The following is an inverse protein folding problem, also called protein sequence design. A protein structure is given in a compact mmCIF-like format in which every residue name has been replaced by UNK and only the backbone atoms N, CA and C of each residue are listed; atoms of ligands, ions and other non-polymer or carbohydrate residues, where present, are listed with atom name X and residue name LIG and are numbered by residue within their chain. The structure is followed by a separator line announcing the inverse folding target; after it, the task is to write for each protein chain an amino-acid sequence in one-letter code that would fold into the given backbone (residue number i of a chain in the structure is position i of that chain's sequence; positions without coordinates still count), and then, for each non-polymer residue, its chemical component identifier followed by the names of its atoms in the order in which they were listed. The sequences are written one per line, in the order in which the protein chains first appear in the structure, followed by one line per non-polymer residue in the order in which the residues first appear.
data_IF_168603865329
#
_entry.id   IF_168603865329
#
_cell.length_a   1.000
_cell.length_b   1.000
_cell.length_c   1.000
_cell.angle_alpha   90.00
_cell.angle_beta   90.00
_cell.angle_gamma   90.00
#
_symmetry.space_group_name_H-M   'P 1'
#
loop_
_entity.id
_entity.type
_entity.pdbx_description
1 polymer ?
#
# COMPACT_ATOMS: atom_id res chain seq x y z
N UNK A 1 -17.04 12.01 9.22
CA UNK A 1 -16.92 11.63 8.35
C UNK A 1 -15.76 10.39 8.17
N UNK A 2 -14.47 10.87 9.39
CA UNK A 2 -13.29 9.76 9.56
C UNK A 2 -13.65 8.36 9.74
N UNK A 3 -14.87 8.37 10.69
CA UNK A 3 -14.71 6.67 11.00
C UNK A 3 -15.78 6.16 10.08
N UNK A 4 -16.29 6.64 9.77
CA UNK A 4 -17.44 6.06 7.84
C UNK A 4 -16.14 5.96 6.77
N UNK A 5 -15.31 6.52 6.65
CA UNK A 5 -14.44 6.48 5.70
C UNK A 5 -13.00 4.59 5.66
N UNK A 6 -13.27 5.17 7.64
CA UNK A 6 -12.49 3.93 8.17
C UNK A 6 -13.32 2.23 7.66
N UNK A 7 -14.43 2.22 7.90
CA UNK A 7 -15.86 1.85 8.10
C UNK A 7 -15.67 1.18 7.04
N UNK A 8 -16.00 2.47 5.48
CA UNK A 8 -15.71 1.98 4.34
C UNK A 8 -14.75 0.67 3.94
N UNK A 9 -13.67 1.71 4.26
CA UNK A 9 -12.29 0.65 4.14
C UNK A 9 -12.45 -0.65 4.61
N UNK A 10 -12.71 -1.07 5.81
CA UNK A 10 -12.28 -2.03 6.03
C UNK A 10 -13.37 -3.19 5.27
N UNK A 11 -14.65 -2.87 5.00
CA UNK A 11 -15.59 -3.28 3.77
C UNK A 11 -15.06 -4.08 2.55
N UNK A 12 -14.74 -2.33 2.45
CA UNK A 12 -13.96 -2.47 0.79
C UNK A 12 -12.55 -3.74 0.84
N UNK A 13 -11.50 -3.29 1.77
CA UNK A 13 -10.63 -4.51 1.27
C UNK A 13 -10.95 -5.46 2.34
N UNK A 14 -11.96 -6.22 2.49
CA UNK A 14 -12.05 -7.53 3.60
C UNK A 14 -11.63 -7.37 4.81
N UNK A 15 -11.40 -6.31 5.60
CA UNK A 15 -10.38 -6.56 6.71
C UNK A 15 -11.78 -6.35 8.13
N UNK A 16 -10.69 -6.98 9.11
CA UNK A 16 -11.82 -6.90 10.34
C UNK A 16 -11.77 -5.87 10.96
N UNK A 17 -12.70 -5.61 11.71
CA UNK A 17 -13.21 -4.40 12.48
C UNK A 17 -12.00 -3.64 13.57
N UNK A 18 -11.40 -4.63 13.65
CA UNK A 18 -9.78 -4.18 14.45
C UNK A 18 -8.64 -3.99 13.29
N UNK A 19 -8.80 -4.06 12.23
CA UNK A 19 -7.77 -3.46 11.24
C UNK A 19 -7.28 -2.18 11.11
N UNK A 20 -6.05 -2.20 11.44
CA UNK A 20 -5.50 -0.95 11.01
C UNK A 20 -5.83 0.17 10.12
N UNK A 21 -6.27 1.19 10.92
CA UNK A 21 -6.78 2.22 9.68
C UNK A 21 -5.47 2.94 8.90
N UNK A 22 -4.46 2.97 9.58
CA UNK A 22 -3.45 3.61 8.48
C UNK A 22 -2.90 2.55 7.82
N UNK A 23 -2.70 1.29 7.96
CA UNK A 23 -2.33 0.50 6.71
C UNK A 23 -3.29 0.39 5.55
N UNK A 24 -4.61 0.29 6.00
CA UNK A 24 -5.76 0.28 4.85
C UNK A 24 -5.63 1.54 4.22
N UNK A 25 -5.83 2.84 4.82
CA UNK A 25 -5.35 4.17 3.92
C UNK A 25 -4.01 4.16 2.96
N UNK A 26 -3.40 3.69 3.57
CA UNK A 26 -1.82 3.36 3.22
C UNK A 26 -1.95 2.29 1.82
N UNK A 27 -2.40 0.91 1.84
CA UNK A 27 -2.68 0.11 0.84
C UNK A 27 -4.17 0.74 -0.17
N UNK A 28 -5.04 1.55 -0.03
CA UNK A 28 -5.92 2.22 -0.89
C UNK A 28 -5.30 3.02 -1.36
N UNK A 29 -4.23 3.94 -0.59
CA UNK A 29 -4.04 5.29 -1.39
C UNK A 29 -4.66 6.44 -0.75
N UNK A 30 -6.30 6.17 -0.23
CA UNK A 30 -6.64 6.95 0.49
C UNK A 30 -6.03 8.21 1.20
N UNK A 31 -6.33 9.41 0.93
CA UNK A 31 -5.60 9.90 2.21
C UNK A 31 -6.98 9.88 3.74
N UNK A 32 -6.72 10.72 4.59
CA UNK A 32 -7.82 10.79 5.59
C UNK A 32 -8.67 12.39 5.09
N UNK A 33 -10.39 12.65 5.48
CA UNK A 33 -10.84 13.22 4.93
C UNK A 33 -10.42 14.70 5.48
N UNK A 34 -9.89 14.84 6.43
CA UNK A 34 -9.31 15.90 7.08
C UNK A 34 -8.01 16.81 5.67
N UNK A 35 -7.53 15.76 5.37
CA UNK A 35 -6.23 16.10 4.29
C UNK A 35 -7.02 16.47 2.86
N UNK A 36 -7.71 15.68 2.42
CA UNK A 36 -9.06 15.64 1.41
C UNK A 36 -9.58 17.41 1.88
N UNK A 37 -10.17 17.43 2.71
CA UNK A 37 -10.81 19.15 3.14
C UNK A 37 -9.86 20.39 2.95
N UNK A 38 -8.43 19.83 3.33
CA UNK A 38 -7.11 20.42 2.81
C UNK A 38 -7.04 21.19 1.66
N UNK A 39 -6.49 19.93 1.36
CA UNK A 39 -6.35 19.57 -0.73
C UNK A 39 -7.44 20.70 -1.44
N UNK A 40 -8.86 20.63 -0.95
CA UNK A 40 -9.86 20.93 -1.46
C UNK A 40 -9.91 22.39 -1.38
N UNK A 41 -9.98 22.83 -0.47
CA UNK A 41 -9.54 24.33 0.24
C UNK A 41 -8.56 25.21 -0.21
N UNK A 42 -7.16 24.51 -0.42
CA UNK A 42 -6.33 25.19 -1.17
C UNK A 42 -6.38 25.66 -2.85
N UNK A 43 -6.63 24.33 -3.12
CA UNK A 43 -7.21 24.04 -4.47
C UNK A 43 -8.38 25.35 -4.97
N UNK A 44 -8.97 25.57 -3.73
CA UNK A 44 -10.15 26.90 -4.16
C UNK A 44 -9.27 28.30 -3.76
N UNK A 45 -8.31 28.17 -2.65
CA UNK A 45 -8.08 29.57 -2.77
C UNK A 45 -6.73 29.86 -3.92
N UNK A 46 -6.44 28.96 -4.16
CA UNK A 46 -5.29 29.10 -6.18
C UNK A 46 -6.00 29.44 -7.03
N UNK A 47 -7.21 28.71 -7.35
CA UNK A 47 -8.26 29.03 -8.21
C UNK A 47 -8.88 30.54 -8.29
N UNK A 48 -9.03 31.01 -6.95
CA UNK A 48 -9.76 32.23 -6.50
C UNK A 48 -9.00 33.31 -7.13
N UNK A 49 -7.45 33.15 -6.86
CA UNK A 49 -6.19 34.08 -7.04
C UNK A 49 -6.18 34.36 -8.03
N UNK A 50 -6.76 32.91 -9.16
CA UNK A 50 -6.28 33.39 -10.58
C UNK A 50 -7.41 33.97 -11.13
N UNK A 51 -8.41 34.13 -10.79
CA UNK A 51 -9.53 34.86 -11.57
C UNK A 51 -9.50 35.94 -12.20
N UNK A 52 -10.24 36.55 -13.17
CA UNK A 52 -9.98 37.76 -13.79
C UNK A 52 -10.58 38.71 -12.82
N UNK A 53 -10.08 40.07 -12.69
CA UNK A 53 -10.65 41.14 -11.82
C UNK A 53 -11.89 41.74 -11.91
N UNK A 54 -12.77 41.29 -13.17
CA UNK A 54 -14.04 41.35 -13.36
C UNK A 54 -14.99 40.21 -12.66
N UNK A 55 -14.02 39.19 -12.54
CA UNK A 55 -14.82 38.12 -11.70
C UNK A 55 -15.95 38.61 -10.46
N UNK A 56 -16.82 38.42 -9.57
CA UNK A 56 -17.60 38.34 -8.70
C UNK A 56 -16.87 38.14 -7.41
N UNK A 57 -16.50 36.92 -7.41
CA UNK A 57 -15.58 36.40 -6.53
C UNK A 57 -14.16 36.80 -6.13
N UNK A 58 -13.70 37.05 -7.32
CA UNK A 58 -12.45 38.52 -7.18
C UNK A 58 -12.73 39.64 -6.28
N UNK A 59 -13.59 40.48 -6.43
CA UNK A 59 -14.07 41.35 -6.10
C UNK A 59 -14.63 41.32 -4.24
N UNK A 60 -14.78 40.24 -3.87
CA UNK A 60 -15.00 39.55 -2.61
C UNK A 60 -13.75 39.57 -1.97
N UNK A 61 -13.02 39.08 -2.41
CA UNK A 61 -11.52 38.80 -2.22
C UNK A 61 -10.78 39.40 -0.82
N UNK A 62 -10.86 40.85 -1.20
CA UNK A 62 -10.47 41.38 -0.34
C UNK A 62 -11.38 41.52 1.19
N UNK A 63 -12.61 41.34 1.04
CA UNK A 63 -14.02 41.01 2.16
C UNK A 63 -13.71 39.63 2.56
N UNK A 64 -12.85 38.73 1.83
CA UNK A 64 -12.96 37.57 2.15
C UNK A 64 -11.57 37.39 3.08
N UNK A 65 -10.34 38.34 2.62
CA UNK A 65 -8.61 38.01 3.56
C UNK A 65 -9.00 38.50 4.56
N UNK A 66 -10.04 39.05 5.39
CA UNK A 66 -10.42 39.30 6.66
C UNK A 66 -11.26 38.63 7.32
N UNK A 67 -11.81 37.23 6.26
CA UNK A 67 -12.35 35.94 6.98
C UNK A 67 -12.01 35.10 7.88
N UNK A 68 -12.41 34.20 8.95
CA UNK A 68 -12.11 32.81 9.40
C UNK A 68 -11.38 32.08 8.28
N UNK A 69 -12.15 31.66 7.49
CA UNK A 69 -11.42 31.24 6.26
C UNK A 69 -10.31 31.54 5.68
N UNK A 70 -9.63 32.75 5.53
CA UNK A 70 -7.96 32.85 4.99
C UNK A 70 -7.56 32.74 6.65
N UNK A 71 -7.59 32.62 7.60
CA UNK A 71 -6.70 32.78 8.80
C UNK A 71 -6.54 31.29 9.22
N UNK A 72 -7.77 30.49 8.66
CA UNK A 72 -8.05 28.77 8.33
C UNK A 72 -7.36 28.10 7.49
N UNK A 73 -6.92 28.65 6.10
CA UNK A 73 -6.24 28.37 5.45
C UNK A 73 -4.85 28.86 5.20
N UNK A 74 -4.38 30.05 6.04
CA UNK A 74 -3.19 30.42 6.48
C UNK A 74 -2.40 29.80 7.34
N UNK A 75 -3.33 28.90 8.32
CA UNK A 75 -2.65 28.03 9.22
C UNK A 75 -1.99 26.67 9.14
N UNK A 76 -3.01 26.04 7.89
CA UNK A 76 -2.97 24.42 7.43
C UNK A 76 -2.03 24.41 7.15
N UNK A 77 -1.05 23.51 7.47
CA UNK A 77 0.49 22.86 7.39
C UNK A 77 0.30 22.24 5.82
N UNK A 78 -0.66 22.31 4.95
CA UNK A 78 -0.70 22.10 3.73
C UNK A 78 -0.17 23.20 2.59
N UNK A 79 -1.35 24.59 2.81
CA UNK A 79 -1.19 25.94 2.54
C UNK A 79 0.27 25.99 2.78
N UNK A 80 0.66 26.39 4.03
CA UNK A 80 2.11 26.92 4.68
C UNK A 80 3.38 26.57 3.41
N UNK A 81 3.02 24.80 3.09
CA UNK A 81 4.13 24.48 2.36
C UNK A 81 4.10 24.49 0.55
N UNK A 82 2.96 25.13 -0.02
CA UNK A 82 2.75 25.75 -0.59
C UNK A 82 3.94 26.81 -1.21
N UNK A 83 4.35 26.34 -2.01
CA UNK A 83 5.70 27.28 -2.66
C UNK A 83 5.52 28.37 -3.33
N UNK A 84 6.09 29.63 -3.14
CA UNK A 84 6.17 31.05 -3.83
C UNK A 84 6.89 31.10 -4.72
N UNK A 85 6.40 31.15 -5.82
CA UNK A 85 5.70 31.61 -6.51
C UNK A 85 4.47 30.44 -6.68
N UNK A 86 3.17 30.05 -6.42
CA UNK A 86 2.51 29.01 -6.48
C UNK A 86 2.27 27.89 -8.09
N UNK A 87 2.02 26.40 -7.88
CA UNK A 87 1.73 26.21 -8.75
C UNK A 87 1.23 26.66 -9.74
N UNK A 88 1.55 27.27 -11.14
CA UNK A 88 0.99 27.41 -12.78
C UNK A 88 -0.06 26.91 -13.16
N UNK A 89 -0.30 25.48 -12.79
CA UNK A 89 -1.11 24.27 -13.59
C UNK A 89 -1.55 23.52 -12.59
N UNK A 90 -2.80 22.93 -12.94
CA UNK A 90 -3.14 21.89 -12.45
C UNK A 90 -2.03 20.14 -12.00
N UNK A 91 -1.69 20.24 -13.33
CA UNK A 91 -0.38 19.02 -13.67
C UNK A 91 0.70 19.55 -12.17
N UNK A 92 1.24 20.76 -12.40
CA UNK A 92 2.08 20.76 -11.62
C UNK A 92 1.82 20.95 -9.62
N UNK A 93 0.37 21.39 -9.52
CA UNK A 93 -0.20 21.23 -8.32
C UNK A 93 -0.58 19.73 -7.88
N UNK A 94 -0.58 18.78 -8.55
CA UNK A 94 -0.77 17.45 -8.71
C UNK A 94 0.64 16.99 -8.23
N UNK A 95 1.72 17.49 -8.58
CA UNK A 95 3.21 16.97 -8.76
C UNK A 95 3.18 17.39 -7.61
N UNK A 96 3.47 18.45 -6.65
CA UNK A 96 3.18 19.31 -5.61
C UNK A 96 3.02 18.58 -4.30
N UNK A 97 1.45 17.98 -4.46
CA UNK A 97 0.81 17.38 -3.42
C UNK A 97 1.19 15.84 -3.30
N UNK A 98 1.95 14.91 -4.21
CA UNK A 98 2.46 13.69 -4.26
C UNK A 98 3.52 14.19 -3.40
N UNK A 99 4.40 14.82 -3.85
CA UNK A 99 5.61 15.06 -3.27
C UNK A 99 5.34 15.75 -1.50
N UNK A 100 4.64 16.32 -1.23
CA UNK A 100 4.41 16.56 -0.20
C UNK A 100 3.64 15.42 0.99
N UNK A 101 2.70 14.70 0.21
CA UNK A 101 2.23 13.75 0.56
C UNK A 101 3.19 12.54 0.97
N UNK A 102 4.11 12.20 0.42
CA UNK A 102 5.27 11.34 0.53
C UNK A 102 6.53 11.93 1.47
N UNK A 103 6.65 12.74 1.49
CA UNK A 103 7.64 13.50 2.53
C UNK A 103 7.06 13.69 3.74
N UNK A 104 5.81 13.89 4.13
CA UNK A 104 5.07 13.44 5.54
C UNK A 104 4.80 12.13 5.86
N UNK A 105 4.45 11.34 4.52
CA UNK A 105 4.74 9.50 5.36
C UNK A 105 6.05 8.91 5.67
N UNK A 106 7.12 9.63 4.52
CA UNK A 106 8.65 9.11 4.99
C UNK A 106 8.83 9.67 6.46
N UNK A 107 8.38 10.92 7.01
CA UNK A 107 8.65 11.55 8.41
C UNK A 107 8.06 10.91 9.56
N UNK A 108 6.54 9.77 8.84
CA UNK A 108 5.40 9.65 9.75
C UNK A 108 6.12 7.85 9.88
N UNK A 109 6.80 7.58 8.90
CA UNK A 109 7.70 6.15 8.75
C UNK A 109 8.54 6.09 9.49
N UNK A 110 9.70 6.94 9.59
CA UNK A 110 10.73 7.42 10.34
C UNK A 110 10.25 7.68 12.29
N UNK A 111 9.13 8.01 12.52
CA UNK A 111 9.14 8.38 13.96
C UNK A 111 7.78 7.13 14.37
N UNK A 112 7.26 6.01 13.41
CA UNK A 112 6.46 5.36 13.84
C UNK A 112 7.09 4.15 14.22
N UNK A 113 6.52 3.23 16.09
CA UNK A 113 6.65 1.69 16.03
C UNK A 113 5.54 0.79 15.37
N UNK A 114 4.92 1.83 14.78
CA UNK A 114 3.89 0.43 14.10
C UNK A 114 4.75 -0.31 13.39
N UNK A 115 4.40 -1.82 13.31
CA UNK A 115 5.59 -2.96 12.72
C UNK A 115 4.59 -3.01 11.17
N UNK A 116 3.19 -3.36 11.00
CA UNK A 116 2.32 -3.63 10.00
C UNK A 116 2.84 -2.79 9.29
N UNK A 117 2.66 -0.93 9.41
CA UNK A 117 2.76 -0.09 8.70
C UNK A 117 4.51 0.10 7.83
N UNK A 118 5.31 -0.20 8.95
CA UNK A 118 6.80 -0.39 8.57
C UNK A 118 7.22 -1.40 7.19
N UNK A 119 6.10 -2.53 7.34
CA UNK A 119 6.15 -3.64 6.66
C UNK A 119 5.54 -3.21 5.25
N UNK A 120 4.87 -2.11 4.85
CA UNK A 120 4.60 -1.75 3.75
C UNK A 120 5.07 -1.18 3.01
N UNK A 121 5.07 -1.17 1.48
CA UNK A 121 5.51 -0.45 0.44
C UNK A 121 5.96 1.38 1.64
N UNK A 122 7.29 1.66 1.03
CA UNK A 122 7.48 3.05 1.73
C UNK A 122 7.06 4.12 0.60
N UNK A 123 7.16 3.85 -0.89
CA UNK A 123 5.99 4.73 -1.67
C UNK A 123 4.51 4.66 -1.49
N UNK A 124 4.03 5.91 -1.60
CA UNK A 124 2.74 6.17 -1.77
C UNK A 124 2.12 5.29 -3.17
N UNK A 125 0.82 5.02 -3.39
CA UNK A 125 0.38 4.41 -4.73
C UNK A 125 -0.97 3.21 -3.88
N UNK A 126 -1.90 2.76 -4.77
CA UNK A 126 -2.40 1.64 -4.25
C UNK A 126 -1.62 0.51 -4.23
N UNK A 127 -1.87 -0.61 -3.41
CA UNK A 127 -0.89 -1.26 -2.88
C UNK A 127 -1.44 -3.03 -3.79
N UNK A 128 -0.23 -2.90 -4.34
CA UNK A 128 -0.54 -4.27 -5.85
C UNK A 128 -1.22 -5.33 -5.37
N UNK A 129 -1.18 -5.61 -4.06
CA UNK A 129 -1.99 -6.90 -3.58
C UNK A 129 -3.51 -6.59 -4.20
N UNK A 130 -4.06 -5.35 -4.30
CA UNK A 130 -5.44 -5.17 -4.55
C UNK A 130 -6.02 -5.48 -6.02
N UNK A 131 -4.94 -5.36 -6.69
CA UNK A 131 -5.45 -5.59 -7.80
C UNK A 131 -4.48 -6.31 -8.97
N UNK A 132 -3.33 -7.47 -8.47
CA UNK A 132 -2.51 -8.00 -9.32
C UNK A 132 -3.44 -9.23 -9.66
N UNK A 133 -3.37 -10.03 -10.48
CA UNK A 133 -4.05 -11.11 -10.94
C UNK A 133 -3.35 -12.21 -10.10
N UNK A 134 -5.21 -12.32 -9.30
CA UNK A 134 -4.50 -14.01 -8.13
C UNK A 134 -5.93 -14.37 -8.15
N UNK A 135 -5.99 -15.30 -7.67
CA UNK A 135 -7.22 -15.98 -7.30
C UNK A 135 -8.04 -15.45 -5.40
N UNK A 136 -9.40 -15.19 -5.64
CA UNK A 136 -9.97 -14.65 -4.66
C UNK A 136 -9.12 -14.92 -2.90
N UNK A 137 -8.97 -16.12 -2.79
CA UNK A 137 -8.11 -16.86 -1.52
C UNK A 137 -7.03 -16.65 -1.78
N UNK A 138 -6.18 -16.31 -2.47
CA UNK A 138 -4.90 -15.67 -2.55
C UNK A 138 -4.66 -14.52 -2.31
N UNK A 139 -5.71 -13.53 -3.09
CA UNK A 139 -5.72 -12.45 -2.16
C UNK A 139 -6.30 -12.24 -1.05
N UNK A 140 -6.66 -12.72 -0.38
CA UNK A 140 -7.71 -13.05 1.08
C UNK A 140 -6.41 -12.83 1.53
N UNK A 141 -5.27 -14.08 1.61
CA UNK A 141 -4.18 -14.47 2.34
C UNK A 141 -3.30 -13.42 2.07
N UNK A 142 -2.68 -12.55 1.04
CA UNK A 142 -2.28 -11.34 0.45
C UNK A 142 -2.78 -10.01 1.60
N UNK A 143 -3.82 -9.96 1.52
CA UNK A 143 -4.37 -9.11 2.53
C UNK A 143 -4.12 -9.43 3.53
N UNK A 144 -4.68 -10.74 4.47
CA UNK A 144 -4.81 -10.97 5.94
C UNK A 144 -2.80 -10.76 6.00
N UNK A 145 -1.80 -11.12 5.23
CA UNK A 145 -0.60 -10.76 5.84
C UNK A 145 0.04 -9.22 5.93
N UNK A 146 -0.72 -8.37 4.97
CA UNK A 146 -0.72 -7.04 5.25
C UNK A 146 -1.47 -6.19 6.32
N UNK A 147 -2.59 -6.70 6.63
CA UNK A 147 -3.23 -6.50 8.10
C UNK A 147 -2.56 -7.18 9.37
N UNK A 148 -1.86 -8.09 9.28
CA UNK A 148 -1.27 -8.78 10.33
C UNK A 148 -2.47 -9.60 10.80
N UNK A 149 -3.33 -10.39 9.97
CA UNK A 149 -4.15 -11.41 10.57
C UNK A 149 -4.09 -13.01 10.02
N UNK A 150 -2.79 -12.95 9.10
CA UNK A 150 -2.00 -13.73 8.61
C UNK A 150 -0.88 -13.69 9.41
N UNK A 151 0.04 -14.78 10.32
CA UNK A 151 -0.43 -15.49 11.32
C UNK A 151 -1.49 -15.21 11.71
N UNK A 152 -1.81 -14.16 12.07
CA UNK A 152 -2.62 -14.06 13.19
C UNK A 152 -2.75 -13.74 14.65
N UNK A 153 -3.34 -15.02 15.57
CA UNK A 153 -3.16 -14.76 17.17
C UNK A 153 -1.90 -15.96 17.15
N UNK A 154 -0.84 -15.82 18.37
CA UNK A 154 -0.21 -16.96 18.39
C UNK A 154 -0.73 -18.07 18.74
N UNK A 155 -0.47 -19.18 17.84
CA UNK A 155 -1.33 -20.76 18.54
C UNK A 155 -0.32 -21.71 18.19
N UNK A 156 -0.55 -22.63 19.09
CA UNK A 156 0.61 -23.95 18.32
C UNK A 156 0.87 -24.17 17.15
N UNK A 157 2.22 -24.41 16.35
CA UNK A 157 2.32 -24.42 15.36
C UNK A 157 1.67 -25.87 15.00
N UNK A 158 1.63 -26.27 13.76
CA UNK A 158 1.48 -27.49 13.36
C UNK A 158 3.11 -28.23 13.30
N UNK A 159 4.43 -27.78 13.32
CA UNK A 159 5.61 -28.34 13.59
C UNK A 159 5.36 -28.92 15.31
N UNK A 160 5.36 -28.41 15.90
CA UNK A 160 5.18 -28.53 17.73
C UNK A 160 6.23 -28.01 18.41
N UNK A 161 7.05 -27.08 17.39
CA UNK A 161 8.10 -26.63 18.13
C UNK A 161 8.34 -25.26 18.55
N UNK A 162 7.48 -24.42 18.30
CA UNK A 162 6.88 -22.83 18.41
C UNK A 162 5.33 -22.32 17.69
N UNK A 163 5.28 -21.30 18.77
CA UNK A 163 3.65 -20.38 18.42
C UNK A 163 3.87 -19.87 16.94
N UNK A 164 2.74 -19.89 15.94
CA UNK A 164 2.72 -19.60 14.83
C UNK A 164 3.17 -17.87 14.89
N UNK A 165 3.98 -17.49 14.67
CA UNK A 165 4.72 -16.00 14.29
C UNK A 165 5.20 -15.87 13.06
N UNK A 166 5.16 -14.16 12.67
CA UNK A 166 5.99 -14.37 11.17
C UNK A 166 7.51 -14.43 11.25
N UNK A 167 8.03 -14.45 12.59
CA UNK A 167 9.84 -15.07 13.08
C UNK A 167 9.58 -16.44 12.88
N UNK A 168 8.19 -16.76 13.05
CA UNK A 168 8.63 -18.55 13.19
C UNK A 168 8.92 -19.15 12.21
N UNK A 169 7.62 -18.61 11.49
CA UNK A 169 8.07 -18.94 9.82
C UNK A 169 9.25 -19.30 9.16
N UNK A 170 9.95 -18.39 8.89
CA UNK A 170 11.47 -18.47 8.78
C UNK A 170 12.06 -19.58 8.80
N UNK A 171 11.68 -20.16 9.95
CA UNK A 171 12.09 -21.41 10.31
C UNK A 171 11.63 -22.74 10.07
N UNK A 172 10.28 -22.75 10.05
CA UNK A 172 9.41 -23.15 10.38
C UNK A 172 9.53 -24.44 8.89
N UNK A 173 9.68 -25.96 9.25
CA UNK A 173 9.47 -27.26 8.21
C UNK A 173 8.09 -27.19 7.73
N UNK A 174 6.89 -26.76 8.55
CA UNK A 174 5.75 -26.92 7.38
C UNK A 174 5.93 -26.30 6.07
N UNK A 175 7.08 -25.04 5.41
CA UNK A 175 7.48 -24.29 4.29
C UNK A 175 8.45 -24.93 4.34
N UNK A 176 8.25 -25.21 2.92
CA UNK A 176 10.22 -26.01 2.35
C UNK A 176 10.60 -25.08 2.23
N UNK A 177 12.19 -24.95 2.20
CA UNK A 177 13.34 -24.15 1.93
C UNK A 177 13.05 -23.86 0.26
N UNK A 178 12.89 -24.43 -0.46
CA UNK A 178 13.22 -24.24 -1.80
C UNK A 178 12.06 -22.48 -2.06
N UNK A 179 10.84 -22.31 -1.69
CA UNK A 179 9.83 -21.62 -1.24
C UNK A 179 10.70 -19.72 -0.95
N UNK A 180 11.55 -20.36 0.24
CA UNK A 180 12.12 -18.93 0.50
C UNK A 180 13.42 -18.62 -0.63
N UNK A 181 14.19 -19.56 -0.67
CA UNK A 181 15.04 -19.12 -2.06
C UNK A 181 14.78 -18.89 -3.27
N UNK A 182 13.81 -19.17 -3.76
CA UNK A 182 12.93 -18.08 -4.53
C UNK A 182 12.48 -17.25 -4.81
N UNK A 183 12.61 -16.66 -3.04
CA UNK A 183 12.11 -15.45 -2.93
C UNK A 183 13.36 -13.92 -3.46
N UNK A 184 12.86 -12.46 -3.77
CA UNK A 184 13.43 -11.69 -3.84
C UNK A 184 14.34 -11.86 -3.18
N UNK A 185 16.10 -11.16 -3.02
CA UNK A 185 16.76 -11.29 -1.91
C UNK A 185 16.63 -9.95 -0.78
N UNK A 186 16.47 -10.19 0.02
CA UNK A 186 15.54 -8.96 0.86
C UNK A 186 17.07 -8.54 1.71
N UNK A 187 17.05 -7.11 2.42
CA UNK A 187 17.70 -6.57 3.21
C UNK A 187 17.20 -7.62 4.66
N UNK A 188 18.69 -8.20 5.31
CA UNK A 188 18.56 -8.67 6.94
C UNK A 188 17.60 -7.95 8.18
N UNK A 189 17.14 -7.01 7.92
CA UNK A 189 16.04 -6.08 8.96
C UNK A 189 15.00 -6.61 8.39
N UNK A 190 14.69 -7.23 7.15
CA UNK A 190 13.25 -6.94 6.56
C UNK A 190 12.69 -8.42 6.61
N UNK A 191 11.43 -8.93 6.33
CA UNK A 191 10.79 -10.15 6.08
C UNK A 191 10.60 -10.41 4.72
N UNK A 192 11.42 -11.64 4.55
CA UNK A 192 11.37 -11.69 3.28
C UNK A 192 9.83 -11.79 2.04
N UNK A 193 8.82 -12.43 2.72
CA UNK A 193 7.36 -11.99 2.69
C UNK A 193 7.13 -10.64 2.65
N UNK A 194 7.24 -9.69 3.59
CA UNK A 194 6.98 -8.12 3.13
C UNK A 194 7.88 -7.69 2.40
N UNK A 195 8.90 -7.75 2.03
CA UNK A 195 9.75 -7.46 1.06
C UNK A 195 9.49 -7.85 -0.11
N UNK A 196 8.89 -9.16 -0.78
CA UNK A 196 8.35 -9.76 -1.72
C UNK A 196 7.14 -9.21 -1.75
N UNK A 197 6.19 -8.79 -0.87
CA UNK A 197 4.92 -8.04 -1.61
C UNK A 197 5.11 -6.58 -2.21
N UNK A 198 6.30 -6.05 -1.33
CA UNK A 198 6.26 -4.69 -1.53
C UNK A 198 7.02 -4.17 -3.02
N UNK A 199 8.21 -5.54 -3.31
CA UNK A 199 8.63 -5.30 -4.52
C UNK A 199 7.66 -5.42 -5.50
N UNK A 200 6.04 -6.20 -5.39
CA UNK A 200 5.44 -6.33 -6.44
C UNK A 200 4.90 -4.88 -7.35
N UNK A 201 4.80 -5.16 -8.51
CA UNK A 201 5.19 -3.96 -9.61
C UNK A 201 3.71 -3.56 -9.88
N UNK A 202 3.88 -2.01 -9.80
CA UNK A 202 2.69 -1.32 -9.54
C UNK A 202 1.67 -1.18 -10.91
N UNK A 203 1.88 -1.64 -11.73
CA UNK A 203 1.27 -1.98 -13.16
C UNK A 203 0.69 -3.32 -13.18
N UNK A 204 -1.12 -3.16 -13.64
CA UNK A 204 -1.91 -3.90 -13.51
C UNK A 204 -1.50 -5.49 -14.92
N UNK A 205 -0.62 -4.49 -16.04
CA UNK A 205 0.04 -5.10 -17.42
C UNK A 205 1.35 -5.22 -17.11
N UNK A 206 2.06 -5.41 -15.79
CA UNK A 206 3.44 -5.74 -15.81
C UNK A 206 3.61 -7.38 -15.48
N UNK A 207 4.45 -8.00 -16.47
CA UNK A 207 5.41 -9.19 -16.34
C UNK A 207 5.05 -9.89 -14.86
N UNK A 208 4.48 -11.01 -14.84
CA UNK A 208 4.36 -12.06 -13.60
C UNK A 208 5.98 -11.83 -13.37
N UNK A 209 6.14 -11.45 -11.56
CA UNK A 209 7.40 -12.32 -10.96
C UNK A 209 7.86 -13.17 -11.06
N UNK A 210 8.68 -14.12 -11.04
CA UNK A 210 9.26 -15.98 -11.11
C UNK A 210 9.22 -15.74 -9.84
N UNK A 211 9.16 -15.09 -8.75
CA UNK A 211 9.15 -15.61 -7.33
C UNK A 211 7.50 -15.42 -6.97
N UNK A 212 6.85 -15.04 -7.98
CA UNK A 212 5.01 -15.02 -7.34
C UNK A 212 4.97 -16.09 -6.90
N UNK A 213 4.93 -17.18 -7.55
CA UNK A 213 4.47 -18.93 -7.22
C UNK A 213 4.76 -19.32 -5.62
N UNK A 214 6.11 -18.82 -5.22
CA UNK A 214 6.83 -18.91 -4.04
C UNK A 214 5.92 -18.45 -2.61
N UNK A 215 6.10 -17.32 -3.59
CA UNK A 215 5.65 -16.34 -2.57
C UNK A 215 3.97 -16.83 -2.27
N UNK A 216 3.00 -17.15 -3.06
CA UNK A 216 1.59 -18.01 -2.39
C UNK A 216 1.90 -18.93 -2.22
N UNK A 217 2.82 -20.06 -2.41
CA UNK A 217 2.82 -21.15 -1.61
C UNK A 217 3.57 -21.10 -0.31
N UNK A 218 4.41 -20.17 0.24
CA UNK A 218 4.68 -19.74 1.40
C UNK A 218 3.56 -19.47 1.96
N UNK A 219 2.61 -18.41 2.28
CA UNK A 219 1.36 -17.74 1.92
C UNK A 219 0.37 -18.94 2.61
N UNK A 220 0.15 -19.66 1.55
CA UNK A 220 -0.57 -21.17 1.68
C UNK A 220 -0.15 -21.93 2.24
N UNK A 221 0.93 -22.30 3.05
CA UNK A 221 1.57 -23.07 3.86
C UNK A 221 1.12 -22.36 5.27
N UNK A 222 1.68 -21.13 5.27
CA UNK A 222 1.46 -20.39 6.52
C UNK A 222 -0.59 -20.46 7.04
N UNK A 223 -1.03 -20.55 5.63
CA UNK A 223 -2.55 -20.12 5.88
C UNK A 223 -3.06 -21.33 6.50
N UNK A 224 -2.63 -22.84 6.04
CA UNK A 224 -2.95 -24.46 6.87
C UNK A 224 -2.05 -24.52 7.83
N UNK A 225 -1.31 -23.97 8.26
CA UNK A 225 -0.47 -24.05 9.50
C UNK A 225 -1.21 -23.42 10.85
N UNK A 226 -1.84 -22.12 10.33
CA UNK A 226 -2.41 -21.48 11.35
C UNK A 226 -4.40 -22.01 11.43
N UNK A 227 -4.40 -22.52 10.39
CA UNK A 227 -5.78 -23.27 10.23
C UNK A 227 -6.12 -24.70 10.06
N UNK A 228 -5.78 -25.76 10.84
CA UNK A 228 -5.61 -26.95 10.29
C UNK A 228 -6.49 -27.90 10.51
N UNK A 229 -8.23 -27.37 10.96
CA UNK A 229 -9.18 -28.10 10.62
C UNK A 229 -9.96 -27.46 9.60
N UNK A 230 -9.11 -26.16 8.77
CA UNK A 230 -10.02 -25.52 7.51
C UNK A 230 -9.75 -26.36 6.51
N UNK A 231 -10.45 -26.78 5.59
CA UNK A 231 -10.50 -27.14 4.16
C UNK A 231 -10.11 -26.00 3.53
N UNK A 232 -9.49 -26.58 3.13
CA UNK A 232 -8.61 -25.59 1.92
C UNK A 232 -9.26 -26.01 0.37
N UNK A 233 -9.31 -25.22 -0.62
CA UNK A 233 -9.44 -26.10 -2.08
C UNK A 233 -8.09 -26.24 -2.57
N UNK A 234 -8.59 -27.12 -3.33
CA UNK A 234 -7.00 -27.74 -4.40
C UNK A 234 -7.05 -26.63 -5.01
N UNK A 235 -5.77 -26.34 -5.31
CA UNK A 235 -5.30 -25.45 -6.42
C UNK A 235 -3.87 -25.72 -6.58
N UNK A 236 -3.91 -26.40 -7.95
CA UNK A 236 -2.82 -27.48 -7.92
C UNK A 236 -1.42 -26.35 -8.01
N UNK A 237 -1.90 -25.25 -8.76
CA UNK A 237 -0.69 -24.54 -9.58
C UNK A 237 -1.01 -22.69 -8.85
N UNK A 238 -0.51 -22.88 -7.45
CA UNK A 238 -0.39 -21.59 -6.83
C UNK A 238 0.12 -20.05 -8.08
N UNK A 239 -0.51 -19.28 -7.64
CA UNK A 239 -0.05 -17.97 -8.50
C UNK A 239 -0.27 -18.01 -10.26
N UNK A 240 -0.15 -19.42 -10.68
CA UNK A 240 -0.72 -19.85 -12.35
C UNK A 240 -1.55 -18.80 -13.47
N UNK A 241 -2.55 -17.99 -11.98
CA UNK A 241 -3.61 -16.83 -12.63
C UNK A 241 -2.60 -15.76 -13.53
N UNK A 242 -1.79 -15.07 -12.76
CA UNK A 242 -0.66 -14.23 -13.28
C UNK A 242 0.07 -14.53 -14.22
N UNK A 243 0.71 -15.66 -13.88
CA UNK A 243 1.80 -16.46 -14.83
C UNK A 243 1.13 -16.81 -16.31
N UNK A 244 -0.33 -17.10 -16.39
CA UNK A 244 -1.10 -17.01 -17.95
C UNK A 244 -1.33 -15.65 -18.21
N UNK A 245 -2.32 -14.94 -17.11
CA UNK A 245 -2.28 -13.44 -18.14
C UNK A 245 -1.25 -12.89 -18.15
N UNK A 246 -0.23 -13.02 -17.88
CA UNK A 246 1.02 -11.73 -18.01
C UNK A 246 2.49 -12.76 -17.78
N UNK A 247 3.05 -13.37 -18.75
CA UNK A 247 3.52 -14.17 -18.21
C UNK A 247 5.16 -13.52 -18.01
N UNK A 248 6.17 -13.92 -17.33
CA UNK A 248 7.21 -13.65 -16.99
C UNK A 248 7.94 -13.16 -18.40
N UNK A 249 8.55 -12.22 -18.42
CA UNK A 249 10.18 -11.61 -19.24
C UNK A 249 11.01 -12.42 -19.43
N UNK A 250 10.93 -13.49 -20.63
CA UNK A 250 12.02 -13.94 -20.25
C UNK A 250 13.11 -13.63 -20.62
N UNK A 251 14.49 -14.27 -19.75
CA UNK A 251 15.62 -13.27 -19.52
C UNK A 251 15.63 -13.20 -20.88
N UNK A 252 16.41 -11.91 -21.54
CA UNK A 252 17.05 -12.31 -23.03
C UNK A 252 18.85 -13.01 -22.87
N UNK A 253 18.23 -13.84 -23.62
CA UNK A 253 19.36 -15.23 -23.39
C UNK A 253 20.90 -14.05 -23.97
N UNK A 254 21.96 -14.97 -23.18
CA UNK A 254 23.15 -14.03 -24.04
C UNK A 254 23.31 -13.85 -25.25
N UNK A 255 23.38 -12.68 -26.10
CA UNK A 255 23.41 -12.12 -26.69
C UNK A 255 24.45 -13.01 -27.71
N UNK A 256 23.85 -13.27 -28.93
CA UNK A 256 24.60 -14.31 -29.95
C UNK A 256 26.29 -13.58 -30.33
N UNK A 257 26.03 -12.45 -30.28
CA UNK A 257 27.50 -11.17 -30.89
C UNK A 257 29.08 -11.49 -29.85
N UNK A 258 29.10 -12.71 -28.67
CA UNK A 258 30.15 -12.52 -28.69
C UNK A 258 30.91 -13.65 -28.87
N UNK A 259 31.06 -14.17 -29.89
CA UNK A 259 32.46 -15.11 -30.23
C UNK A 259 33.38 -14.82 -31.32
#
# INVERSE_FOLDING_TARGET
LEKLQDRCLRLFVGGHATSSTVVLKHMTDLPSMKFRCEVLSARFALRSLSLPPSCLLSLLLPSLRVSRLEVYLKSTPLYIAIPDPPPSSAAKFRSFLRSYRQDKFDIFLSSTDQVLIRACRPLLGVDPVLFVPCSRTDRSRLVRWRLGWLPGRPEPCICNRATTSRSHFLDCEAIAISFWMDLPSCPADEHPVDFAISSLPSSRSAPCPLWWPALIAILRCVDVACHPTKIFPSDPSPGCLWMKLNPPSRPLGPSPFYV
#
